data_IF_818760601069
#
_entry.id   IF_818760601069
#
_cell.length_a   1.000
_cell.length_b   1.000
_cell.length_c   1.000
_cell.angle_alpha   90.00
_cell.angle_beta   90.00
_cell.angle_gamma   90.00
#
_symmetry.space_group_name_H-M   'P 1'
#
loop_
_entity.id
_entity.type
_entity.pdbx_description
1 polymer ?
#
# COMPACT_ATOMS: atom_id res chain seq x y z
N UNK A 1 -6.09 -6.52 -15.87
CA UNK A 1 -5.71 -7.06 -14.51
C UNK A 1 -4.42 -6.40 -14.02
N UNK A 2 -4.64 -6.12 -12.45
CA UNK A 2 -4.19 -5.39 -11.63
C UNK A 2 -3.10 -5.68 -10.94
N UNK A 3 -1.42 -5.53 -11.25
CA UNK A 3 -0.58 -6.02 -10.67
C UNK A 3 0.03 -5.30 -9.49
N UNK A 4 0.26 -5.62 -8.18
CA UNK A 4 0.47 -4.94 -7.08
C UNK A 4 1.94 -5.55 -6.41
N UNK A 5 2.99 -4.86 -6.19
CA UNK A 5 4.34 -5.41 -5.56
C UNK A 5 4.53 -4.79 -4.06
N UNK A 6 4.68 -5.62 -2.98
CA UNK A 6 5.51 -5.00 -2.20
C UNK A 6 4.98 -6.03 -0.58
N UNK A 7 5.48 -5.66 0.42
CA UNK A 7 5.48 -6.52 1.40
C UNK A 7 4.24 -7.17 1.77
N UNK A 8 4.28 -8.53 1.84
CA UNK A 8 3.23 -9.45 2.97
C UNK A 8 3.64 -9.43 4.37
N UNK A 9 3.61 -9.54 5.24
CA UNK A 9 3.87 -9.77 6.40
C UNK A 9 2.44 -9.60 7.36
N UNK A 10 3.12 -10.55 8.75
CA UNK A 10 2.09 -10.84 9.99
C UNK A 10 2.43 -9.57 10.58
N UNK A 11 1.09 -9.02 11.17
CA UNK A 11 1.08 -7.98 11.92
C UNK A 11 0.53 -8.41 13.30
N UNK A 12 1.78 -8.30 13.98
CA UNK A 12 0.73 -8.41 15.72
C UNK A 12 0.69 -7.09 16.73
N UNK A 13 -0.67 -7.47 16.65
CA UNK A 13 -1.41 -5.87 16.99
C UNK A 13 -1.41 -6.21 18.73
N UNK A 14 -0.21 -5.41 19.52
CA UNK A 14 -0.39 -5.71 21.13
C UNK A 14 -1.45 -4.63 21.52
N UNK A 15 -2.79 -4.66 22.33
CA UNK A 15 -3.35 -3.82 22.90
C UNK A 15 -3.23 -3.53 23.90
N UNK A 16 -2.64 -2.25 24.45
CA UNK A 16 -2.08 -2.44 25.97
C UNK A 16 -3.54 -1.90 26.83
N UNK A 17 -4.01 -3.27 28.07
CA UNK A 17 -5.32 -2.52 29.09
C UNK A 17 -4.25 -1.96 29.95
N UNK A 18 -3.26 -1.75 30.15
CA UNK A 18 -2.79 -0.41 31.24
C UNK A 18 -1.17 0.25 30.24
N UNK A 19 -0.80 1.36 31.16
CA UNK A 19 0.40 1.81 30.97
C UNK A 19 1.52 1.03 30.49
N UNK A 20 2.11 1.34 29.54
CA UNK A 20 3.37 0.34 29.50
C UNK A 20 4.15 0.75 30.56
N UNK A 21 4.94 -0.34 31.92
CA UNK A 21 6.10 -0.40 32.69
C UNK A 21 7.17 -1.00 31.98
N UNK A 22 8.17 -0.04 32.33
CA UNK A 22 9.52 -0.80 32.00
C UNK A 22 9.99 -1.82 32.59
N UNK A 23 10.46 -3.08 32.78
CA UNK A 23 11.51 -3.91 33.66
C UNK A 23 10.15 -4.87 34.26
N UNK A 24 8.57 -5.03 33.81
CA UNK A 24 7.69 -5.86 34.55
C UNK A 24 6.62 -6.41 33.47
N UNK A 25 5.87 -7.05 33.93
CA UNK A 25 4.56 -7.25 32.89
C UNK A 25 3.66 -6.45 32.44
N UNK A 26 3.08 -5.97 31.48
CA UNK A 26 2.23 -5.59 31.31
C UNK A 26 0.59 -6.25 30.53
N UNK A 27 -0.22 -6.02 31.26
CA UNK A 27 -1.36 -6.58 30.61
C UNK A 27 -2.02 -6.47 29.07
N UNK A 28 -2.23 -6.76 28.27
CA UNK A 28 -2.86 -6.93 26.09
C UNK A 28 -3.34 -7.86 26.16
N UNK A 29 -3.96 -7.23 25.27
CA UNK A 29 -4.29 -7.99 24.21
C UNK A 29 -3.73 -8.50 23.19
N UNK A 30 -3.38 -9.41 22.05
CA UNK A 30 -2.36 -10.16 21.21
C UNK A 30 -3.46 -10.42 20.19
N UNK A 31 -3.25 -9.87 19.10
CA UNK A 31 -3.75 -10.47 17.64
C UNK A 31 -2.64 -10.61 16.78
N UNK A 32 -3.04 -11.26 15.97
CA UNK A 32 -2.40 -11.93 14.48
C UNK A 32 -3.22 -11.26 13.14
N UNK A 33 -2.62 -10.55 12.62
CA UNK A 33 -3.44 -10.02 11.53
C UNK A 33 -2.73 -10.17 10.21
N UNK A 34 -2.69 -10.45 8.65
CA UNK A 34 -2.46 -9.89 7.54
C UNK A 34 -2.03 -8.39 7.67
N UNK A 35 -0.77 -7.85 7.11
CA UNK A 35 -0.56 -6.70 7.06
C UNK A 35 0.60 -6.92 5.49
N UNK A 36 0.86 -5.48 5.28
CA UNK A 36 1.98 -5.20 4.35
C UNK A 36 0.98 -4.38 3.22
N UNK A 37 1.25 -3.11 3.13
CA UNK A 37 0.53 -2.16 1.95
C UNK A 37 -0.47 -2.46 1.01
N UNK A 38 0.97 -3.21 0.09
CA UNK A 38 0.99 -4.04 -0.96
C UNK A 38 -0.15 -5.52 -1.09
N UNK A 39 0.10 -6.05 0.02
CA UNK A 39 -1.35 -7.03 0.37
C UNK A 39 -2.19 -6.38 0.42
N UNK A 40 -2.85 -5.42 1.42
CA UNK A 40 -3.95 -4.96 1.40
C UNK A 40 -4.27 -4.75 -0.07
N UNK A 41 -3.41 -3.80 -0.42
CA UNK A 41 -3.82 -2.97 -1.43
C UNK A 41 -4.49 -4.28 -2.44
N UNK A 42 -3.99 -5.10 -2.94
CA UNK A 42 -4.09 -6.58 -3.31
C UNK A 42 -5.40 -6.90 -3.09
N UNK A 43 -5.53 -7.67 -1.70
CA UNK A 43 -6.78 -7.83 -1.22
C UNK A 43 -7.69 -7.30 -1.60
N UNK A 44 -7.78 -6.01 -1.40
CA UNK A 44 -8.94 -5.07 -1.47
C UNK A 44 -9.53 -4.89 -2.99
N UNK A 45 -8.20 -5.04 -3.76
CA UNK A 45 -8.93 -4.90 -5.46
C UNK A 45 -8.84 -6.22 -5.83
N UNK A 46 -8.91 -7.09 -4.93
CA UNK A 46 -9.34 -8.63 -5.45
C UNK A 46 -11.18 -8.24 -5.75
N UNK A 47 -11.85 -8.52 -4.89
CA UNK A 47 -13.19 -8.08 -5.40
C UNK A 47 -13.43 -7.33 -6.23
N UNK A 48 -12.86 -6.69 -6.63
CA UNK A 48 -12.96 -5.72 -7.66
C UNK A 48 -12.74 -5.56 -9.10
N UNK A 49 -11.65 -6.14 -9.43
CA UNK A 49 -10.96 -6.35 -10.61
C UNK A 49 -10.16 -7.57 -10.34
N UNK A 50 -9.86 -8.30 -11.35
CA UNK A 50 -8.67 -9.66 -11.66
C UNK A 50 -7.04 -8.77 -11.16
N UNK A 51 -6.70 -9.22 -9.70
CA UNK A 51 -5.54 -8.84 -9.13
C UNK A 51 -3.91 -9.41 -8.93
N UNK A 52 -3.30 -9.53 -9.43
CA UNK A 52 -2.15 -10.34 -9.01
C UNK A 52 -1.44 -9.59 -8.17
N UNK A 53 -0.78 -10.48 -7.02
CA UNK A 53 0.47 -9.85 -6.27
C UNK A 53 1.75 -10.55 -6.42
N UNK A 54 2.62 -9.77 -6.33
CA UNK A 54 4.40 -10.17 -6.62
C UNK A 54 5.15 -9.79 -5.43
N UNK A 55 5.57 -11.00 -4.14
CA UNK A 55 6.67 -10.36 -3.66
C UNK A 55 7.31 -11.78 -3.10
N UNK A 56 7.51 -11.72 -1.73
CA UNK A 56 8.67 -12.55 -1.03
C UNK A 56 8.43 -12.61 0.19
N UNK A 57 7.96 -13.83 0.64
CA UNK A 57 7.83 -14.29 1.92
C UNK A 57 8.63 -15.40 2.89
N UNK A 58 8.83 -16.11 3.92
CA UNK A 58 9.16 -16.84 4.67
C UNK A 58 9.00 -18.59 3.59
N UNK A 59 9.62 -19.49 3.67
CA UNK A 59 9.69 -20.75 3.78
C UNK A 59 8.74 -21.61 4.93
N UNK A 60 7.97 -20.63 5.80
CA UNK A 60 8.06 -20.81 6.96
C UNK A 60 6.05 -20.60 6.99
N UNK A 61 5.39 -21.75 8.56
CA UNK A 61 4.02 -21.62 8.80
C UNK A 61 3.23 -19.86 8.36
N UNK A 62 3.95 -18.57 8.81
CA UNK A 62 3.18 -17.25 8.93
C UNK A 62 3.58 -17.22 7.11
N UNK A 63 4.16 -17.66 6.66
CA UNK A 63 4.39 -17.15 4.65
C UNK A 63 3.28 -18.14 4.26
N UNK A 64 3.07 -19.36 4.41
CA UNK A 64 2.41 -19.89 3.83
C UNK A 64 0.26 -19.39 4.16
N UNK A 65 0.43 -19.25 5.80
CA UNK A 65 -0.52 -18.77 6.17
C UNK A 65 -1.20 -17.68 5.22
N UNK A 66 -0.34 -16.75 5.35
CA UNK A 66 -0.49 -15.12 4.37
C UNK A 66 -1.16 -15.44 3.03
N UNK A 67 -0.27 -16.06 1.90
CA UNK A 67 -0.09 -16.74 1.11
C UNK A 67 -1.36 -17.18 0.27
N UNK A 68 -2.22 -18.04 1.43
CA UNK A 68 -3.59 -18.99 1.66
C UNK A 68 -4.29 -17.87 1.71
N UNK A 69 -4.44 -16.60 2.56
CA UNK A 69 -5.45 -15.77 2.61
C UNK A 69 -5.22 -15.01 1.13
N UNK A 70 -4.32 -14.55 0.98
CA UNK A 70 -4.38 -13.63 -0.17
C UNK A 70 -5.43 -14.58 -1.39
N UNK A 71 -4.93 -16.16 -1.63
CA UNK A 71 -5.49 -16.62 -2.71
C UNK A 71 -6.97 -17.16 -2.22
N UNK A 72 -7.27 -17.11 -0.90
CA UNK A 72 -9.14 -17.49 -0.46
C UNK A 72 -9.52 -15.83 -0.81
N UNK A 73 -9.10 -14.88 -1.05
CA UNK A 73 -9.63 -13.53 -1.50
C UNK A 73 -9.65 -13.45 -3.22
N UNK A 74 -9.11 -14.10 -3.61
CA UNK A 74 -9.21 -14.22 -5.11
C UNK A 74 -7.64 -13.79 -5.76
N UNK A 75 -6.99 -13.23 -5.20
CA UNK A 75 -5.64 -12.77 -5.75
C UNK A 75 -5.02 -13.81 -6.23
N UNK A 76 -3.84 -13.32 -7.45
CA UNK A 76 -3.26 -14.44 -7.90
C UNK A 76 -2.08 -14.08 -7.61
N UNK A 77 -1.21 -14.60 -6.85
CA UNK A 77 -0.04 -14.90 -6.02
C UNK A 77 0.89 -15.40 -6.17
N UNK A 78 1.97 -14.67 -6.62
CA UNK A 78 3.20 -14.72 -6.86
C UNK A 78 4.72 -14.11 -6.27
N UNK A 79 4.81 -15.36 -4.95
CA UNK A 79 5.96 -14.74 -4.22
C UNK A 79 7.22 -15.64 -4.27
N UNK A 80 8.60 -15.32 -4.35
CA UNK A 80 9.61 -16.10 -3.86
C UNK A 80 9.68 -16.78 -2.36
N UNK A 81 10.50 -17.56 -1.93
CA UNK A 81 10.51 -17.83 -0.69
C UNK A 81 12.00 -17.81 -0.42
N UNK A 82 11.89 -16.72 0.48
CA UNK A 82 13.45 -16.58 1.30
C UNK A 82 13.48 -15.94 2.67
N UNK A 83 14.04 -16.57 3.59
CA UNK A 83 14.31 -15.67 4.60
C UNK A 83 13.52 -16.63 5.82
N UNK A 84 12.89 -15.30 6.79
CA UNK A 84 11.83 -15.99 7.35
C UNK A 84 10.73 -14.50 6.69
N UNK A 85 9.20 -14.86 7.25
CA UNK A 85 8.76 -14.31 7.14
C UNK A 85 8.67 -13.25 7.26
N UNK A 86 8.18 -11.85 7.22
CA UNK A 86 8.35 -10.42 7.82
C UNK A 86 6.99 -10.29 9.00
N UNK A 87 7.43 -9.75 9.78
CA UNK A 87 6.08 -8.99 11.14
C UNK A 87 6.82 -7.63 11.60
N UNK A 88 5.47 -6.91 11.72
CA UNK A 88 5.35 -5.84 12.15
C UNK A 88 4.49 -5.58 13.43
N UNK A 89 5.32 -5.71 14.79
CA UNK A 89 4.57 -5.35 15.88
C UNK A 89 3.74 -4.01 16.06
N UNK A 90 2.61 -3.95 15.89
CA UNK A 90 1.70 -2.77 16.42
C UNK A 90 1.53 -2.80 18.36
N UNK A 91 1.68 -1.61 18.76
CA UNK A 91 1.72 -1.59 20.54
C UNK A 91 0.76 -0.74 19.89
N UNK A 92 -0.59 -0.39 20.27
CA UNK A 92 -2.07 0.13 20.61
C UNK A 92 -1.99 0.75 21.86
N UNK A 93 -1.39 2.10 22.72
CA UNK A 93 -1.90 2.47 23.87
C UNK A 93 -3.26 2.88 24.52
N UNK A 94 -3.54 2.95 25.75
CA UNK A 94 -4.75 3.43 26.38
C UNK A 94 -5.77 4.49 25.33
N UNK A 95 -4.30 5.56 24.92
CA UNK A 95 -5.24 6.69 24.28
C UNK A 95 -5.67 6.38 22.72
N UNK A 96 -4.98 4.88 22.51
CA UNK A 96 -5.16 4.32 21.19
C UNK A 96 -4.00 4.94 19.57
N UNK A 97 -2.95 5.85 20.65
CA UNK A 97 -1.84 5.69 19.79
C UNK A 97 -0.68 4.84 19.61
N UNK A 98 -0.34 4.77 18.32
CA UNK A 98 0.27 3.87 17.78
C UNK A 98 1.72 3.72 17.63
N UNK A 99 1.98 2.52 18.10
CA UNK A 99 3.98 2.77 17.81
C UNK A 99 4.05 1.49 17.15
N UNK A 100 4.41 1.30 15.74
CA UNK A 100 5.24 0.27 14.86
C UNK A 100 6.52 -0.20 14.62
N UNK A 101 6.56 -1.04 14.67
CA UNK A 101 8.29 -2.02 14.88
C UNK A 101 8.39 -2.60 13.38
N UNK A 102 8.42 -2.35 12.50
CA UNK A 102 8.40 -2.84 11.44
C UNK A 102 9.70 -3.84 11.37
N UNK A 103 9.61 -5.42 10.83
CA UNK A 103 10.82 -6.19 10.97
C UNK A 103 10.56 -6.87 8.99
N UNK A 104 10.74 -6.27 7.87
CA UNK A 104 10.10 -6.27 6.93
C UNK A 104 10.81 -7.64 5.89
N UNK A 105 12.15 -8.31 7.02
CA UNK A 105 12.51 -9.74 6.74
C UNK A 105 12.54 -10.35 5.30
N UNK A 106 12.19 -11.18 4.83
CA UNK A 106 11.69 -11.45 3.55
C UNK A 106 10.92 -10.88 2.36
N UNK A 107 10.32 -9.65 3.39
CA UNK A 107 9.59 -9.09 2.01
C UNK A 107 11.02 -7.61 1.45
N UNK A 108 11.69 -8.31 2.28
CA UNK A 108 12.97 -7.04 1.59
C UNK A 108 14.05 -7.48 0.74
N UNK A 109 13.65 -9.35 0.70
CA UNK A 109 14.31 -10.25 0.00
C UNK A 109 14.24 -11.02 -1.26
N UNK A 110 13.35 -9.79 -2.02
CA UNK A 110 12.93 -10.25 -3.14
C UNK A 110 13.61 -10.01 -4.62
N UNK A 111 14.47 -11.18 -5.01
CA UNK A 111 15.43 -11.04 -6.13
C UNK A 111 15.35 -10.57 -6.92
N UNK A 112 14.10 -11.24 -7.65
CA UNK A 112 13.77 -10.62 -9.04
C UNK A 112 12.36 -10.66 -9.23
N UNK A 113 11.96 -10.24 -10.20
CA UNK A 113 9.97 -10.31 -10.63
C UNK A 113 10.29 -10.57 -12.02
N UNK A 114 10.06 -12.02 -12.14
CA UNK A 114 10.17 -12.96 -13.58
C UNK A 114 9.26 -12.01 -14.31
N UNK A 115 9.87 -12.40 -15.82
CA UNK A 115 9.13 -11.07 -16.64
C UNK A 115 7.72 -11.62 -17.09
N UNK A 116 7.46 -13.11 -16.67
CA UNK A 116 6.40 -13.55 -17.37
C UNK A 116 4.98 -13.40 -16.22
N UNK A 117 5.80 -12.80 -14.44
CA UNK A 117 4.90 -12.40 -13.28
C UNK A 117 4.69 -11.03 -13.96
N UNK A 118 4.56 -10.40 -14.80
CA UNK A 118 3.79 -8.82 -15.65
C UNK A 118 3.07 -9.30 -16.45
N UNK A 119 3.09 -10.57 -17.19
CA UNK A 119 2.36 -11.22 -18.19
C UNK A 119 0.40 -10.78 -17.87
N UNK A 120 -0.12 -9.74 -19.10
CA UNK A 120 -1.62 -9.65 -18.90
C UNK A 120 -1.71 -8.92 -18.01
N UNK A 121 -0.87 -7.73 -17.26
CA UNK A 121 -1.07 -7.02 -16.45
C UNK A 121 -1.10 -5.76 -16.92
N UNK A 122 -2.44 -4.42 -16.46
CA UNK A 122 -2.33 -3.27 -17.05
C UNK A 122 -1.91 -2.33 -16.64
N UNK A 123 -1.48 -2.33 -15.01
CA UNK A 123 -1.01 -1.20 -13.95
C UNK A 123 -0.42 -1.99 -13.36
N UNK A 124 1.13 -1.98 -13.02
CA UNK A 124 1.56 -2.28 -11.94
C UNK A 124 1.70 -1.18 -10.83
N UNK A 125 1.41 -1.34 -9.53
CA UNK A 125 1.30 -0.44 -8.21
C UNK A 125 2.44 -1.00 -7.11
N UNK A 126 3.09 0.12 -7.07
CA UNK A 126 4.70 0.16 -5.97
C UNK A 126 3.95 0.91 -4.73
N UNK A 127 3.82 0.21 -3.70
CA UNK A 127 3.86 1.03 -2.19
C UNK A 127 5.30 1.76 -2.08
N UNK A 128 5.84 2.96 -1.97
CA UNK A 128 6.99 3.16 -1.15
C UNK A 128 7.88 2.48 -0.54
N UNK A 129 7.21 1.56 0.45
CA UNK A 129 8.60 0.78 0.91
C UNK A 129 9.00 -0.18 0.54
N UNK A 130 8.56 -0.65 -1.06
CA UNK A 130 9.05 -1.61 -2.11
C UNK A 130 10.79 -0.75 -2.11
N UNK A 131 10.96 0.16 -2.28
CA UNK A 131 12.11 1.02 -2.06
C UNK A 131 13.19 1.28 -1.19
N UNK A 132 12.68 0.89 0.03
CA UNK A 132 12.96 0.95 1.38
C UNK A 132 15.27 0.49 1.48
N UNK A 133 15.49 -0.52 -0.09
CA UNK A 133 16.96 -0.86 -0.11
C UNK A 133 16.52 -2.44 -0.24
N UNK A 134 17.89 -2.87 -0.42
CA UNK A 134 18.23 -4.58 -0.45
C UNK A 134 17.69 -4.79 -1.63
N UNK A 135 18.15 -6.31 -1.80
CA UNK A 135 17.49 -6.91 -3.23
C UNK A 135 16.25 -6.28 -3.94
N UNK A 136 15.30 -6.20 -3.03
CA UNK A 136 13.25 -6.02 -3.42
C UNK A 136 13.34 -4.65 -4.33
N UNK A 137 14.46 -3.55 -3.43
CA UNK A 137 14.09 -2.16 -4.54
C UNK A 137 14.58 -2.68 -5.47
N UNK A 138 16.06 -3.28 -6.05
CA UNK A 138 16.48 -3.04 -7.44
C UNK A 138 15.61 -4.87 -8.11
N UNK A 139 14.87 -5.48 -7.38
CA UNK A 139 13.78 -6.16 -8.55
C UNK A 139 13.15 -4.85 -8.61
N UNK A 140 12.39 -4.56 -8.05
CA UNK A 140 11.07 -3.26 -7.99
C UNK A 140 11.54 -2.38 -8.95
N UNK A 141 12.64 -1.38 -9.11
CA UNK A 141 12.99 -1.14 -10.04
C UNK A 141 13.18 -1.33 -11.61
N UNK A 142 13.56 -2.55 -11.87
CA UNK A 142 14.00 -3.31 -12.93
C UNK A 142 12.45 -3.57 -13.16
N UNK A 143 11.41 -3.53 -12.62
CA UNK A 143 9.65 -4.41 -12.86
C UNK A 143 9.31 -3.56 -13.39
N UNK A 144 9.59 -1.91 -12.96
CA UNK A 144 9.03 -1.04 -13.35
C UNK A 144 9.16 -0.39 -14.71
N UNK A 145 11.06 -0.65 -14.67
CA UNK A 145 11.25 -0.54 -16.08
C UNK A 145 10.69 -1.25 -17.59
N UNK A 146 10.87 -2.94 -17.16
CA UNK A 146 10.36 -3.40 -17.91
C UNK A 146 8.84 -3.26 -17.92
N UNK A 147 7.82 -3.17 -17.03
CA UNK A 147 6.55 -2.61 -17.20
C UNK A 147 6.63 -1.40 -18.35
N UNK A 148 7.17 -0.48 -17.98
CA UNK A 148 7.20 0.81 -18.79
C UNK A 148 7.38 -0.09 -20.56
N UNK A 149 8.20 -0.97 -20.62
CA UNK A 149 8.98 -1.07 -21.81
C UNK A 149 7.67 -1.92 -22.86
N UNK A 150 6.72 -2.79 -22.02
CA UNK A 150 5.55 -3.30 -22.07
C UNK A 150 3.97 -2.49 -22.49
N UNK A 151 4.06 -0.93 -22.20
CA UNK A 151 3.21 -0.26 -22.14
C UNK A 151 2.00 -0.54 -20.53
N UNK A 152 2.83 -1.28 -20.03
CA UNK A 152 1.99 -1.10 -18.66
C UNK A 152 2.40 0.02 -17.58
N UNK A 153 0.63 0.36 -17.35
CA UNK A 153 0.96 1.43 -16.39
C UNK A 153 1.53 1.11 -15.06
N UNK A 154 2.48 2.28 -14.33
CA UNK A 154 2.88 2.21 -12.98
C UNK A 154 2.48 3.27 -12.18
N UNK A 155 1.95 3.07 -11.01
CA UNK A 155 1.43 3.59 -10.08
C UNK A 155 2.26 2.92 -8.92
N UNK A 156 2.86 4.66 -8.19
CA UNK A 156 3.31 4.38 -6.87
C UNK A 156 2.59 5.29 -6.15
N UNK A 157 2.95 5.05 -4.52
CA UNK A 157 2.11 5.34 -3.46
C UNK A 157 3.62 5.57 -2.30
N UNK A 158 2.94 7.22 -2.29
CA UNK A 158 4.41 7.36 -0.95
C UNK A 158 3.85 6.71 0.24
N UNK A 159 2.96 6.52 1.04
CA UNK A 159 3.00 5.58 1.57
C UNK A 159 2.98 5.75 3.17
N UNK A 160 4.37 6.60 3.61
CA UNK A 160 4.41 7.22 4.14
C UNK A 160 5.87 8.27 5.36
N UNK A 161 5.02 9.25 5.54
CA UNK A 161 6.30 10.50 6.43
C UNK A 161 7.20 9.89 6.77
N UNK A 162 6.98 8.95 7.32
CA UNK A 162 8.30 8.29 8.42
C UNK A 162 9.10 7.81 7.43
N UNK A 163 8.50 7.03 6.43
CA UNK A 163 9.76 6.42 5.18
C UNK A 163 10.05 7.37 4.47
N UNK A 164 9.78 8.19 4.15
CA UNK A 164 10.07 8.82 3.08
C UNK A 164 11.45 9.80 4.10
N UNK A 165 11.17 10.31 4.91
CA UNK A 165 12.12 10.66 5.91
C UNK A 165 13.63 10.00 5.80
N UNK A 166 13.17 9.00 6.34
CA UNK A 166 14.25 7.86 6.47
C UNK A 166 15.13 7.44 5.37
N UNK A 167 14.65 7.24 4.06
CA UNK A 167 14.95 6.88 2.90
C UNK A 167 15.71 8.27 2.44
N UNK A 168 15.00 9.69 2.79
CA UNK A 168 15.77 10.96 2.33
C UNK A 168 14.60 11.32 1.18
N UNK A 169 13.99 12.24 1.46
CA UNK A 169 13.22 13.15 0.25
C UNK A 169 13.67 13.33 -0.96
N UNK A 170 14.97 13.80 -0.78
CA UNK A 170 15.85 14.36 -2.74
C UNK A 170 15.65 13.55 -3.27
N UNK A 171 16.50 12.23 -2.21
CA UNK A 171 16.66 10.77 -3.24
C UNK A 171 15.48 10.19 -3.30
N UNK A 172 14.36 10.09 -2.68
CA UNK A 172 13.00 9.39 -3.10
C UNK A 172 12.61 10.33 -4.20
N UNK A 173 12.60 11.79 -4.29
CA UNK A 173 12.69 12.71 -5.14
C UNK A 173 13.10 12.81 -6.87
N UNK A 174 14.96 12.23 -6.62
CA UNK A 174 14.86 11.80 -7.70
C UNK A 174 14.78 10.24 -8.14
N UNK A 175 14.30 9.33 -7.54
CA UNK A 175 13.65 7.65 -8.44
C UNK A 175 12.68 8.25 -8.68
N UNK A 176 11.37 9.12 -8.43
CA UNK A 176 10.40 9.10 -8.80
C UNK A 176 10.36 10.14 -10.46
N UNK A 177 11.78 11.10 -10.35
CA UNK A 177 11.98 11.91 -11.47
C UNK A 177 12.35 10.35 -12.93
N UNK A 178 13.51 9.55 -12.20
CA UNK A 178 13.54 8.93 -13.05
C UNK A 178 12.82 7.47 -13.55
N UNK A 179 11.88 7.03 -12.36
CA UNK A 179 11.24 6.04 -12.64
C UNK A 179 9.38 6.53 -13.59
N UNK A 180 9.55 7.92 -13.23
CA UNK A 180 8.36 8.58 -13.86
C UNK A 180 6.91 8.00 -14.03
N UNK A 181 6.85 7.41 -12.60
CA UNK A 181 5.23 6.64 -12.95
C UNK A 181 4.40 7.09 -13.61
N UNK A 182 3.25 6.56 -14.13
CA UNK A 182 2.04 7.66 -14.65
C UNK A 182 1.18 7.75 -13.21
N UNK A 183 0.79 7.12 -11.95
CA UNK A 183 0.39 8.03 -11.32
C UNK A 183 0.96 8.04 -9.77
N UNK A 184 0.96 9.07 -9.18
CA UNK A 184 1.52 9.18 -8.14
C UNK A 184 0.40 9.19 -7.02
N UNK A 185 -0.06 8.14 -5.66
CA UNK A 185 -1.13 8.60 -4.80
C UNK A 185 -0.18 8.83 -3.49
N UNK A 186 -0.82 10.25 -2.99
CA UNK A 186 -0.22 10.47 -1.62
C UNK A 186 -1.01 10.99 -1.00
N UNK A 187 -0.98 11.08 0.84
CA UNK A 187 -1.97 12.19 1.54
C UNK A 187 -1.41 13.18 1.99
N UNK A 188 -2.08 14.18 1.83
CA UNK A 188 -2.18 16.07 2.25
C UNK A 188 -0.21 15.86 2.73
N UNK A 189 -0.14 15.09 3.68
CA UNK A 189 1.46 15.48 4.53
C UNK A 189 2.50 14.81 3.60
N UNK A 190 2.13 13.95 3.13
CA UNK A 190 3.35 13.26 2.63
C UNK A 190 3.55 14.22 0.92
N UNK A 191 2.28 14.94 0.32
CA UNK A 191 2.93 15.65 -0.83
C UNK A 191 3.23 17.15 -0.46
N UNK A 192 2.93 17.45 0.58
CA UNK A 192 3.70 18.36 1.37
C UNK A 192 5.15 18.76 1.58
N UNK A 193 5.61 16.86 2.17
CA UNK A 193 6.88 17.11 2.49
C UNK A 193 7.48 16.58 1.02
N UNK A 194 7.48 16.16 0.41
CA UNK A 194 7.61 16.22 -1.06
C UNK A 194 7.65 16.91 -2.40
N UNK A 195 6.79 17.95 -1.56
CA UNK A 195 6.87 19.54 -2.22
C UNK A 195 5.99 18.95 -3.75
N UNK A 196 4.66 17.79 -3.83
CA UNK A 196 4.53 17.95 -4.76
C UNK A 196 3.47 19.10 -5.52
N UNK A 197 3.29 19.15 -6.80
CA UNK A 197 2.34 20.20 -7.29
C UNK A 197 2.04 19.59 -7.98
N UNK A 198 3.09 19.98 -9.75
CA UNK A 198 2.81 19.47 -10.64
C UNK A 198 3.44 18.43 -11.40
N UNK A 199 3.79 17.70 -12.31
CA UNK A 199 4.81 16.72 -12.80
C UNK A 199 4.63 16.49 -14.49
N UNK A 200 5.76 16.76 -15.27
CA UNK A 200 5.02 16.67 -16.79
C UNK A 200 5.03 15.39 -17.27
N UNK A 201 4.59 14.06 -16.28
CA UNK A 201 4.59 12.83 -17.20
C UNK A 201 3.73 12.28 -15.84
N UNK A 202 3.78 12.76 -14.87
CA UNK A 202 2.76 11.94 -13.83
C UNK A 202 1.39 12.64 -12.87
N UNK A 203 0.43 11.78 -13.56
CA UNK A 203 -0.62 12.46 -12.20
C UNK A 203 -0.93 12.50 -11.09
N UNK A 204 -0.80 12.92 -10.46
CA UNK A 204 -0.65 13.17 -8.64
C UNK A 204 -1.68 12.98 -8.07
N UNK A 205 -2.33 12.14 -7.48
CA UNK A 205 -3.05 12.03 -6.44
C UNK A 205 -3.39 12.14 -4.91
N UNK A 206 -3.63 13.25 -4.27
CA UNK A 206 -3.47 13.97 -3.59
C UNK A 206 -4.99 13.88 -2.63
N UNK A 207 -4.64 12.71 -1.30
CA UNK A 207 -6.29 12.00 -0.53
C UNK A 207 -5.52 13.05 0.86
N UNK A 208 -6.71 14.04 1.32
CA UNK A 208 -6.78 14.71 2.27
C UNK A 208 -8.36 14.71 3.65
N UNK A 209 -8.03 12.90 3.94
CA UNK A 209 -9.01 12.69 4.86
C UNK A 209 -10.28 13.48 4.58
N UNK A 210 -10.92 13.93 5.53
CA UNK A 210 -12.82 14.18 4.86
C UNK A 210 -12.60 15.57 3.92
N UNK A 211 -11.53 16.44 3.37
CA UNK A 211 -11.45 16.98 2.84
C UNK A 211 -11.05 16.67 0.98
N UNK A 212 -11.48 17.05 0.20
CA UNK A 212 -11.70 16.72 -1.05
C UNK A 212 -10.17 16.48 -1.70
N UNK A 213 -10.42 15.35 -2.36
CA UNK A 213 -9.18 14.45 -2.97
C UNK A 213 -8.95 15.40 -4.22
N UNK A 214 -7.58 16.06 -4.34
CA UNK A 214 -7.09 16.99 -5.53
C UNK A 214 -6.34 15.64 -6.40
N UNK A 215 -6.44 15.86 -7.62
CA UNK A 215 -5.54 15.57 -8.86
C UNK A 215 -4.72 16.52 -9.66
N UNK A 216 -3.98 16.36 -9.69
CA UNK A 216 -3.00 17.58 -10.81
C UNK A 216 -2.82 16.28 -12.21
N UNK A 217 -2.84 17.35 -12.92
CA UNK A 217 -2.16 16.32 -14.32
C UNK A 217 -1.42 17.16 -14.96
N UNK A 218 -0.77 16.09 -15.67
CA UNK A 218 0.26 16.71 -16.40
C UNK A 218 0.30 17.84 -17.25
N UNK A 219 -0.91 18.29 -17.44
CA UNK A 219 -1.36 19.27 -18.31
C UNK A 219 -1.55 20.58 -17.56
N UNK A 220 -1.33 20.48 -16.09
CA UNK A 220 -1.13 21.46 -15.63
C UNK A 220 -2.81 21.87 -15.13
N UNK A 221 -3.95 20.86 -15.39
CA UNK A 221 -5.15 21.39 -14.96
C UNK A 221 -5.40 20.53 -13.28
N UNK A 222 -6.47 20.44 -12.72
CA UNK A 222 -6.42 20.27 -11.13
C UNK A 222 -8.34 19.67 -11.36
N UNK A 223 -7.89 18.70 -10.62
CA UNK A 223 -9.31 17.82 -10.22
C UNK A 223 -9.92 17.70 -9.60
N UNK A 224 -10.89 18.50 -8.62
CA UNK A 224 -11.37 18.30 -7.28
C UNK A 224 -12.29 17.00 -7.15
N UNK A 225 -12.81 16.24 -5.93
CA UNK A 225 -13.34 15.19 -6.20
C UNK A 225 -13.81 15.13 -4.49
N UNK A 226 -15.22 15.18 -3.84
CA UNK A 226 -15.51 16.00 -2.62
C UNK A 226 -15.52 14.19 -2.46
N UNK A 227 -15.58 13.96 -0.86
CA UNK A 227 -15.45 12.88 -0.01
C UNK A 227 -16.83 12.38 0.37
N UNK A 228 -17.74 11.69 1.00
CA UNK A 228 -18.71 11.85 1.04
C UNK A 228 -18.43 11.35 2.72
N UNK A 229 -19.45 11.93 3.05
CA UNK A 229 -19.25 11.77 4.78
C UNK A 229 -19.11 10.56 5.37
N UNK A 230 -18.48 10.27 6.16
CA UNK A 230 -18.25 8.49 6.97
C UNK A 230 -18.78 8.94 8.36
N UNK A 231 -19.99 8.23 8.76
CA UNK A 231 -20.56 8.41 9.95
C UNK A 231 -19.67 8.12 11.05
N UNK A 232 -19.37 6.81 11.27
CA UNK A 232 -18.50 5.92 12.30
C UNK A 232 -17.30 5.48 11.51
N UNK A 233 -16.62 6.13 11.91
CA UNK A 233 -14.60 6.30 11.67
C UNK A 233 -14.60 5.62 13.16
N UNK A 234 -14.05 4.09 12.85
CA UNK A 234 -13.70 3.04 13.61
C UNK A 234 -11.82 3.03 13.78
N UNK A 235 -11.49 3.01 12.86
CA UNK A 235 -9.62 2.95 12.23
C UNK A 235 -9.86 3.54 11.02
N UNK A 236 -8.29 3.73 11.76
CA UNK A 236 -7.51 4.80 10.14
C UNK A 236 -6.62 3.78 9.13
N UNK A 237 -6.28 2.42 10.04
CA UNK A 237 -5.58 1.53 9.58
C UNK A 237 -5.62 1.19 8.27
N UNK A 238 -5.45 0.95 7.07
CA UNK A 238 -5.50 0.50 6.16
C UNK A 238 -6.76 1.61 4.76
N UNK A 239 -6.96 2.26 5.59
CA UNK A 239 -7.88 3.39 4.30
C UNK A 239 -7.18 4.16 3.47
N UNK A 240 -5.53 4.29 3.48
CA UNK A 240 -4.98 4.85 2.61
C UNK A 240 -4.54 3.38 1.35
N UNK A 241 -4.91 2.26 1.92
CA UNK A 241 -4.22 0.94 1.15
C UNK A 241 -6.16 1.04 0.16
N UNK A 242 -7.01 0.94 0.91
CA UNK A 242 -8.37 0.65 0.56
C UNK A 242 -8.99 1.92 -0.36
N UNK A 243 -8.44 3.21 -0.31
CA UNK A 243 -7.94 3.92 -1.21
C UNK A 243 -7.46 3.35 -2.56
N UNK A 244 -6.50 3.11 -2.26
CA UNK A 244 -5.82 2.50 -3.51
C UNK A 244 -6.07 1.92 -4.32
N UNK A 245 -6.37 0.28 -3.75
CA UNK A 245 -7.32 -0.42 -4.69
C UNK A 245 -8.63 -0.16 -5.15
N UNK A 246 -9.43 0.64 -4.25
CA UNK A 246 -10.62 1.36 -4.94
C UNK A 246 -10.49 2.04 -6.43
N UNK A 247 -9.40 2.88 -5.89
CA UNK A 247 -9.10 4.06 -7.51
C UNK A 247 -8.41 3.31 -8.21
N UNK A 248 -7.35 2.35 -8.26
CA UNK A 248 -6.75 1.63 -8.89
C UNK A 248 -7.84 0.83 -9.57
N UNK A 249 -8.62 -0.18 -9.22
CA UNK A 249 -9.17 -1.12 -10.03
C UNK A 249 -10.26 -0.17 -10.85
N UNK A 250 -10.87 0.99 -10.57
CA UNK A 250 -11.99 1.95 -11.63
C UNK A 250 -10.87 2.08 -12.50
N UNK A 251 -9.57 3.05 -11.62
CA UNK A 251 -9.08 3.35 -13.13
C UNK A 251 -8.19 2.30 -14.46
N UNK A 252 -8.09 1.27 -13.94
CA UNK A 252 -7.39 0.26 -14.92
C UNK A 252 -8.66 -0.09 -15.68
N UNK A 253 -10.15 0.35 -15.50
CA UNK A 253 -11.57 0.18 -16.16
C UNK A 253 -12.12 1.12 -17.31
N UNK A 254 -11.92 2.03 -16.71
CA UNK A 254 -12.47 3.52 -16.98
C UNK A 254 -11.25 4.28 -17.97
N UNK A 255 -10.38 4.77 -16.85
CA UNK A 255 -9.22 5.77 -16.92
C UNK A 255 -9.64 6.96 -16.61
N UNK A 256 -11.20 7.30 -16.47
CA UNK A 256 -11.70 8.00 -15.28
C UNK A 256 -11.05 8.68 -13.91
N UNK A 257 -10.38 9.52 -14.08
CA UNK A 257 -9.96 10.01 -12.70
C UNK A 257 -10.80 10.39 -11.60
N UNK A 258 -12.06 10.81 -12.18
CA UNK A 258 -13.26 11.16 -11.41
C UNK A 258 -13.65 10.11 -10.58
N UNK A 259 -14.23 9.17 -11.44
CA UNK A 259 -14.63 7.64 -11.12
C UNK A 259 -13.55 6.74 -10.16
N UNK A 260 -12.80 6.97 -10.60
CA UNK A 260 -11.30 6.34 -10.06
C UNK A 260 -11.19 6.83 -8.34
N UNK A 261 -11.49 8.36 -8.22
CA UNK A 261 -11.46 8.68 -7.07
C UNK A 261 -12.75 8.33 -5.97
N UNK A 262 -13.83 8.55 -6.88
CA UNK A 262 -15.47 8.25 -6.05
C UNK A 262 -15.22 6.97 -5.42
N UNK A 263 -14.44 5.58 -6.45
CA UNK A 263 -14.12 4.38 -6.21
C UNK A 263 -13.08 4.28 -5.02
N UNK A 264 -12.16 4.87 -4.92
CA UNK A 264 -11.37 4.96 -4.01
C UNK A 264 -11.96 5.66 -2.41
N UNK A 265 -12.69 6.35 -2.69
CA UNK A 265 -13.42 6.90 -1.43
C UNK A 265 -14.17 5.83 -0.88
N UNK A 266 -14.54 5.45 -1.91
CA UNK A 266 -15.80 3.67 -1.43
C UNK A 266 -15.62 3.02 -0.61
N UNK A 267 -14.35 2.68 -1.26
CA UNK A 267 -13.51 1.46 -0.85
C UNK A 267 -12.72 2.47 0.34
N UNK A 268 -12.11 3.16 1.24
CA UNK A 268 -11.93 3.67 2.09
C UNK A 268 -13.12 3.95 3.09
N UNK A 269 -13.96 4.60 2.72
CA UNK A 269 -14.93 4.29 4.02
C UNK A 269 -15.44 2.91 4.49
N UNK A 270 -15.40 2.02 3.51
CA UNK A 270 -15.61 0.41 4.38
C UNK A 270 -14.68 0.09 5.45
N UNK A 271 -13.48 0.18 4.80
CA UNK A 271 -12.11 0.14 5.85
C UNK A 271 -12.64 0.84 6.91
N UNK A 272 -12.83 2.16 6.93
CA UNK A 272 -12.77 3.09 8.10
C UNK A 272 -13.93 2.48 9.00
N UNK A 273 -15.27 1.92 8.59
CA UNK A 273 -16.19 1.40 9.35
C UNK A 273 -15.88 0.61 10.13
N UNK A 274 -15.07 -0.29 10.06
CA UNK A 274 -14.19 -1.87 10.40
C UNK A 274 -13.17 -1.68 11.23
N UNK A 275 -13.20 -2.63 12.28
CA UNK A 275 -11.88 -2.51 13.30
C UNK A 275 -10.64 -2.95 12.57
N UNK A 276 -9.54 -2.33 12.29
CA UNK A 276 -8.49 -3.29 11.46
C UNK A 276 -8.45 -2.94 9.98
N UNK A 277 -7.34 -3.27 9.11
CA UNK A 277 -7.92 -3.28 7.58
C UNK A 277 -8.30 -4.38 7.37
N UNK A 278 -9.64 -4.48 7.56
CA UNK A 278 -10.44 -5.43 7.47
C UNK A 278 -11.67 -4.80 6.92
N UNK A 279 -12.44 -5.87 5.27
CA UNK A 279 -13.44 -5.26 5.04
C UNK A 279 -14.69 -6.24 5.82
N UNK A 280 -14.22 -7.14 6.23
CA UNK A 280 -15.58 -7.91 6.83
C UNK A 280 -16.26 -7.37 7.89
N UNK A 281 -17.54 -6.83 7.31
CA UNK A 281 -18.43 -7.41 8.51
C UNK A 281 -18.62 -8.44 9.26
N UNK A 282 -19.21 -8.77 10.49
CA UNK A 282 -19.38 -10.07 10.89
C UNK A 282 -19.95 -10.90 10.38
#
# INVERSE_FOLDING_TARGET
MLGVTGDLVEDIVVWLAEPLRHGTDARAQVFRTPGGSGANVARFAASLVPTRFLGCVGPDAPGDALVQQLVAAGVDVRVQRSGRTGTVVLLIDESGERTMFPDRAASALLEEIPSDWLDGLQLLHVPAYSFEGGPTAAAVEVAVRRARERDILVSVDASSTGMLTHYGVERFRALLADLAPDLLLANAAEAALLGLEVSPRTTIVVKAGADPTVVHRPDGSRLEVPVPPVADVRDLTGAGDAFAAGFLAAFVVSRDLREACVAGHTSAARVLASPGATTAGP
#
